data_IF_730500844706
#
_entry.id   IF_730500844706
#
_cell.length_a   1.000
_cell.length_b   1.000
_cell.length_c   1.000
_cell.angle_alpha   90.00
_cell.angle_beta   90.00
_cell.angle_gamma   90.00
#
_symmetry.space_group_name_H-M   'P 1'
#
loop_
_entity.id
_entity.type
_entity.pdbx_description
1 polymer ?
#
# COMPACT_ATOMS: atom_id res chain seq x y z
N UNK A 1 63.88 45.72 -16.48
CA UNK A 1 62.60 45.89 -17.92
C UNK A 1 61.83 44.87 -17.12
N UNK A 2 60.59 45.02 -16.50
CA UNK A 2 59.23 43.98 -16.16
C UNK A 2 59.05 42.91 -17.53
N UNK A 3 59.57 41.67 -17.10
CA UNK A 3 58.39 40.87 -17.65
C UNK A 3 57.53 40.40 -17.04
N UNK A 4 56.11 40.99 -17.04
CA UNK A 4 54.65 40.85 -16.81
C UNK A 4 53.93 39.01 -16.93
N UNK A 5 53.93 38.35 -16.01
CA UNK A 5 53.39 37.36 -15.97
C UNK A 5 51.98 37.81 -15.74
N UNK A 6 51.33 37.34 -16.81
CA UNK A 6 49.76 37.70 -16.87
C UNK A 6 49.19 36.36 -16.12
N UNK A 7 48.57 36.70 -15.41
CA UNK A 7 47.52 36.20 -14.82
C UNK A 7 46.90 35.33 -15.73
N UNK A 8 46.81 34.20 -16.27
CA UNK A 8 46.10 33.42 -17.14
C UNK A 8 45.67 31.78 -16.47
N UNK A 9 44.95 31.78 -15.73
CA UNK A 9 44.29 30.16 -15.28
C UNK A 9 43.14 30.49 -15.18
N UNK A 10 42.18 30.79 -16.44
CA UNK A 10 41.38 29.86 -17.41
C UNK A 10 41.43 29.00 -19.05
N UNK A 11 41.77 27.82 -18.22
CA UNK A 11 41.26 26.79 -19.35
C UNK A 11 41.31 25.40 -18.87
N UNK A 12 39.75 25.02 -18.51
CA UNK A 12 39.46 23.74 -18.54
C UNK A 12 38.22 23.89 -19.98
N UNK A 13 38.76 22.89 -20.67
CA UNK A 13 37.73 22.48 -21.72
C UNK A 13 37.87 21.20 -21.82
N UNK A 14 37.09 20.63 -20.51
CA UNK A 14 37.13 19.64 -19.88
C UNK A 14 38.00 17.72 -20.26
N UNK A 15 38.49 17.46 -19.25
CA UNK A 15 38.99 16.80 -19.19
C UNK A 15 39.21 16.29 -17.40
N UNK A 16 38.27 16.11 -16.75
CA UNK A 16 38.44 15.11 -15.20
C UNK A 16 38.80 15.96 -14.03
N UNK A 17 39.04 17.28 -14.32
CA UNK A 17 39.36 17.58 -12.82
C UNK A 17 38.02 19.14 -13.07
N UNK A 18 37.09 19.24 -12.32
CA UNK A 18 36.15 19.94 -11.35
C UNK A 18 34.54 19.33 -11.74
N UNK A 19 33.99 18.68 -10.79
CA UNK A 19 32.75 18.31 -10.03
C UNK A 19 32.13 19.68 -10.70
N UNK A 20 31.09 19.12 -11.43
CA UNK A 20 30.42 20.22 -12.09
C UNK A 20 29.27 20.47 -11.18
N UNK A 21 29.16 21.75 -10.55
CA UNK A 21 28.78 22.20 -9.78
C UNK A 21 29.15 21.48 -7.44
N UNK A 22 30.57 21.23 -7.95
CA UNK A 22 30.96 20.25 -6.66
C UNK A 22 30.19 19.26 -6.37
N UNK A 23 29.44 19.15 -7.13
CA UNK A 23 28.75 17.59 -6.99
C UNK A 23 29.73 16.74 -6.90
N UNK A 24 29.30 15.16 -6.09
CA UNK A 24 30.06 13.73 -6.38
C UNK A 24 29.25 13.21 -7.38
N UNK A 25 29.81 12.34 -8.26
CA UNK A 25 29.42 11.57 -8.63
C UNK A 25 28.39 9.99 -8.54
N UNK A 26 28.57 9.76 -7.49
CA UNK A 26 27.55 9.66 -6.54
C UNK A 26 26.47 9.52 -6.30
N UNK A 27 26.42 10.94 -6.00
CA UNK A 27 25.48 11.84 -5.76
C UNK A 27 24.41 12.36 -6.82
N UNK A 28 25.02 12.49 -8.04
CA UNK A 28 24.37 12.84 -9.36
C UNK A 28 23.63 11.30 -10.22
N UNK A 29 24.48 10.74 -9.83
CA UNK A 29 23.56 9.07 -9.98
C UNK A 29 22.90 8.59 -9.44
N UNK A 30 22.59 9.21 -7.87
CA UNK A 30 21.33 8.69 -6.87
C UNK A 30 19.98 9.87 -7.39
N UNK A 31 20.48 10.95 -7.78
CA UNK A 31 19.33 11.96 -8.37
C UNK A 31 18.78 11.26 -9.72
N UNK A 32 19.35 10.67 -10.31
CA UNK A 32 18.97 9.90 -11.51
C UNK A 32 18.05 9.07 -11.33
N UNK A 33 18.85 8.25 -10.85
CA UNK A 33 17.62 7.04 -10.39
C UNK A 33 16.24 7.40 -9.29
N UNK A 34 16.64 8.40 -8.56
CA UNK A 34 15.34 9.20 -8.00
C UNK A 34 14.25 9.69 -9.01
N UNK A 35 14.84 10.38 -10.04
CA UNK A 35 14.39 10.71 -11.28
C UNK A 35 13.25 9.74 -11.74
N UNK A 36 14.12 8.15 -12.05
CA UNK A 36 13.74 7.17 -13.18
C UNK A 36 12.31 6.86 -11.96
N UNK A 37 12.74 6.51 -11.08
CA UNK A 37 11.58 5.74 -9.90
C UNK A 37 10.73 7.10 -9.92
N UNK A 38 10.78 7.81 -9.79
CA UNK A 38 9.47 9.03 -9.26
C UNK A 38 8.75 9.28 -10.99
N UNK A 39 9.46 8.92 -12.18
CA UNK A 39 8.51 8.86 -13.05
C UNK A 39 7.52 7.28 -13.15
N UNK A 40 8.33 6.81 -12.90
CA UNK A 40 7.61 5.27 -12.73
C UNK A 40 6.33 5.30 -11.88
N UNK A 41 6.22 5.87 -10.44
CA UNK A 41 5.57 5.89 -9.19
C UNK A 41 4.63 6.78 -10.19
N UNK A 42 4.53 8.22 -10.83
CA UNK A 42 3.81 8.63 -11.33
C UNK A 42 2.96 7.91 -12.55
N UNK A 43 3.86 7.44 -13.47
CA UNK A 43 2.85 6.51 -14.35
C UNK A 43 1.71 5.69 -13.72
N UNK A 44 2.37 5.07 -13.03
CA UNK A 44 1.01 4.30 -11.96
C UNK A 44 0.03 5.03 -11.31
N UNK A 45 -0.15 6.18 -11.17
CA UNK A 45 -0.37 7.40 -10.14
C UNK A 45 -1.84 7.67 -11.12
N UNK A 46 -0.86 8.11 -12.49
CA UNK A 46 -2.21 8.82 -13.58
C UNK A 46 -2.68 7.39 -13.96
N UNK A 47 -2.06 6.22 -13.97
CA UNK A 47 -3.11 4.81 -14.83
C UNK A 47 -3.64 4.89 -13.53
N UNK A 48 -3.67 4.74 -12.01
CA UNK A 48 -5.09 4.94 -10.93
C UNK A 48 -6.17 5.90 -11.30
N UNK A 49 -5.44 6.98 -11.42
CA UNK A 49 -6.83 8.29 -11.49
C UNK A 49 -7.22 8.20 -12.60
N UNK A 50 -6.93 7.59 -13.80
CA UNK A 50 -7.51 7.53 -15.18
C UNK A 50 -8.86 6.29 -14.76
N UNK A 51 -8.41 5.27 -14.51
CA UNK A 51 -8.94 4.02 -13.98
C UNK A 51 -10.54 4.18 -12.85
N UNK A 52 -9.82 5.03 -11.96
CA UNK A 52 -10.69 5.58 -11.01
C UNK A 52 -12.11 6.61 -11.77
N UNK A 53 -11.49 7.56 -12.98
CA UNK A 53 -12.31 8.46 -13.26
C UNK A 53 -13.19 8.03 -14.21
N UNK A 54 -13.06 6.66 -14.85
CA UNK A 54 -13.61 5.52 -15.81
C UNK A 54 -14.76 5.45 -14.91
N UNK A 55 -14.13 4.46 -13.84
CA UNK A 55 -15.19 3.91 -12.82
C UNK A 55 -15.48 4.29 -11.81
N UNK A 56 -15.65 5.53 -11.68
CA UNK A 56 -16.18 6.37 -10.36
C UNK A 56 -17.54 6.10 -9.42
N UNK A 57 -18.44 5.55 -10.71
CA UNK A 57 -19.88 4.93 -9.70
C UNK A 57 -19.21 3.83 -9.29
N UNK A 58 -18.35 2.99 -9.98
CA UNK A 58 -18.44 1.52 -9.12
C UNK A 58 -16.72 1.29 -8.30
N UNK A 59 -16.38 2.73 -7.61
CA UNK A 59 -14.54 2.64 -6.77
C UNK A 59 -15.33 2.71 -5.53
N UNK A 60 -14.40 1.77 -4.64
CA UNK A 60 -14.95 1.46 -3.76
C UNK A 60 -14.46 3.02 -2.74
N UNK A 61 -15.15 3.34 -2.05
CA UNK A 61 -15.49 4.53 -0.71
C UNK A 61 -14.11 3.57 0.58
N UNK A 62 -12.82 4.17 0.59
CA UNK A 62 -12.32 4.52 1.41
C UNK A 62 -12.37 3.83 2.82
N UNK A 63 -13.44 5.45 3.17
CA UNK A 63 -13.42 5.29 4.34
C UNK A 63 -14.17 3.40 5.22
N UNK A 64 -15.01 3.09 4.13
CA UNK A 64 -15.62 1.72 4.36
C UNK A 64 -14.55 0.47 4.31
N UNK A 65 -13.51 0.65 3.91
CA UNK A 65 -12.16 -0.12 3.35
C UNK A 65 -11.63 -0.35 4.62
N UNK A 66 -10.73 1.11 4.83
CA UNK A 66 -9.82 0.85 5.78
C UNK A 66 -10.15 1.19 7.20
N UNK A 67 -10.69 0.26 7.72
CA UNK A 67 -11.55 0.58 9.42
C UNK A 67 -10.38 -0.22 10.20
N UNK A 68 -9.90 -1.11 9.76
CA UNK A 68 -9.06 -2.25 10.95
C UNK A 68 -7.98 -1.34 11.25
N UNK A 69 -7.85 -1.51 12.58
CA UNK A 69 -6.69 -1.24 13.24
C UNK A 69 -6.39 -2.44 14.35
N UNK A 70 -5.24 -2.61 14.60
CA UNK A 70 -4.23 -3.36 15.12
C UNK A 70 -4.63 -3.46 16.77
N UNK A 71 -5.08 -4.83 17.50
CA UNK A 71 -5.35 -4.91 18.19
C UNK A 71 -6.47 -4.24 19.03
N UNK A 72 -7.67 -3.70 18.21
CA UNK A 72 -8.69 -2.76 18.44
C UNK A 72 -9.78 -3.70 17.54
N UNK A 73 -10.81 -3.97 18.16
CA UNK A 73 -12.32 -4.43 17.49
C UNK A 73 -12.92 -3.07 17.64
N UNK A 74 -13.13 -2.64 16.31
CA UNK A 74 -14.26 -1.64 15.99
C UNK A 74 -13.93 -1.22 14.75
N UNK A 75 -14.86 -0.44 14.24
CA UNK A 75 -14.94 0.57 13.21
C UNK A 75 -13.94 1.62 13.59
N UNK A 76 -12.85 2.16 12.94
CA UNK A 76 -12.05 3.11 12.57
C UNK A 76 -11.47 3.68 11.40
N UNK A 77 -12.60 4.23 10.48
CA UNK A 77 -11.95 4.63 9.03
C UNK A 77 -10.84 5.18 9.37
N UNK A 78 -9.88 4.97 8.81
CA UNK A 78 -8.54 5.85 8.14
C UNK A 78 -7.59 6.04 9.42
N UNK A 79 -7.90 5.65 10.69
CA UNK A 79 -7.13 5.97 12.30
C UNK A 79 -5.71 5.23 11.88
N UNK A 80 -5.65 4.00 11.35
CA UNK A 80 -4.49 2.80 11.10
C UNK A 80 -3.39 3.64 9.91
N UNK A 81 -4.32 4.10 9.08
CA UNK A 81 -3.20 4.66 8.05
C UNK A 81 -2.94 5.97 8.12
N UNK A 82 -3.32 6.82 9.07
CA UNK A 82 -2.73 8.13 9.26
C UNK A 82 -2.27 8.40 10.17
N UNK A 83 -1.71 6.75 11.12
CA UNK A 83 -1.01 6.56 12.07
C UNK A 83 0.50 6.27 11.31
N UNK A 84 0.24 5.42 10.33
CA UNK A 84 1.58 4.90 9.96
C UNK A 84 2.04 5.83 9.33
N UNK A 85 1.40 6.61 8.67
CA UNK A 85 1.84 7.60 7.48
C UNK A 85 3.02 8.68 8.50
N UNK A 86 2.20 8.68 9.93
CA UNK A 86 2.94 9.53 10.68
C UNK A 86 4.06 9.31 11.55
N UNK A 87 4.17 8.22 11.31
CA UNK A 87 5.42 7.47 11.82
C UNK A 87 6.58 7.41 10.67
N UNK A 88 6.54 7.50 9.62
CA UNK A 88 6.95 7.42 7.77
C UNK A 88 7.67 9.03 8.27
N UNK A 89 6.37 10.17 8.38
CA UNK A 89 7.08 11.20 8.55
C UNK A 89 7.98 11.71 9.16
N UNK A 90 7.50 11.08 10.85
CA UNK A 90 8.45 11.26 12.01
C UNK A 90 9.57 10.66 11.95
N UNK A 91 9.62 9.52 11.08
CA UNK A 91 11.09 8.86 10.53
C UNK A 91 11.83 9.42 9.73
N UNK A 92 11.41 10.24 8.43
CA UNK A 92 11.91 10.78 7.73
C UNK A 92 12.68 12.11 8.47
N UNK A 93 12.09 12.87 9.41
CA UNK A 93 12.50 14.04 10.40
C UNK A 93 13.57 13.55 11.16
N UNK A 94 13.90 12.56 11.50
CA UNK A 94 14.65 11.45 12.26
C UNK A 94 16.02 11.13 11.15
N UNK A 95 15.87 11.21 9.94
CA UNK A 95 16.77 11.06 8.42
C UNK A 95 17.41 12.04 8.54
N UNK A 96 16.51 13.15 7.75
CA UNK A 96 17.04 14.57 8.43
C UNK A 96 18.12 15.14 9.44
N UNK A 97 17.85 14.76 10.19
CA UNK A 97 18.65 14.97 12.00
C UNK A 97 19.95 14.05 12.02
N UNK A 98 19.89 12.93 11.24
CA UNK A 98 21.08 12.05 11.10
C UNK A 98 21.79 12.72 10.39
N UNK A 99 21.62 13.34 8.72
CA UNK A 99 22.34 13.71 8.11
C UNK A 99 22.88 14.70 8.98
N UNK A 100 22.06 15.83 9.42
CA UNK A 100 23.10 16.91 9.81
C UNK A 100 24.12 16.52 11.35
N UNK A 101 23.81 15.78 11.95
CA UNK A 101 24.57 14.96 12.89
C UNK A 101 25.90 14.58 12.28
N UNK A 102 26.03 14.19 10.59
CA UNK A 102 27.08 13.29 10.31
C UNK A 102 28.08 14.46 9.65
N UNK A 103 26.98 15.58 9.44
CA UNK A 103 27.71 16.65 8.70
C UNK A 103 28.44 17.37 9.71
N UNK A 104 28.21 17.45 11.08
CA UNK A 104 29.01 17.94 12.13
C UNK A 104 29.63 16.41 13.50
N UNK A 105 30.25 15.74 12.28
CA UNK A 105 31.07 14.59 12.80
C UNK A 105 30.87 13.73 13.88
N UNK A 106 29.39 14.10 14.34
CA UNK A 106 28.57 13.82 16.08
C UNK A 106 28.43 12.02 15.72
N UNK A 107 29.00 11.22 15.98
CA UNK A 107 28.87 9.90 15.40
C UNK A 107 27.55 9.26 16.40
N UNK A 108 27.71 10.12 18.23
CA UNK A 108 26.63 9.59 18.59
C UNK A 108 25.40 9.89 18.25
N UNK A 109 24.98 11.06 17.87
CA UNK A 109 24.01 11.33 17.54
C UNK A 109 23.10 10.91 16.30
N UNK A 110 24.47 10.68 15.04
CA UNK A 110 24.18 9.89 13.67
C UNK A 110 23.55 8.78 14.35
N UNK A 111 23.75 7.52 14.99
CA UNK A 111 23.54 6.30 15.93
C UNK A 111 21.98 6.38 16.21
N UNK A 112 22.16 7.45 17.04
CA UNK A 112 20.72 7.80 17.82
C UNK A 112 19.23 7.78 16.68
N UNK A 113 20.20 9.01 15.83
CA UNK A 113 19.00 9.32 15.38
C UNK A 113 18.88 8.34 13.88
N UNK A 114 19.82 7.74 12.86
CA UNK A 114 19.69 6.67 12.05
C UNK A 114 18.63 5.51 12.80
N UNK A 115 18.98 5.04 14.19
CA UNK A 115 18.04 3.91 15.11
C UNK A 115 16.61 4.24 15.10
N UNK A 116 16.40 5.44 15.41
CA UNK A 116 14.93 5.82 15.51
C UNK A 116 14.31 5.89 13.73
N UNK A 117 15.24 6.17 12.60
CA UNK A 117 14.42 5.96 11.70
C UNK A 117 14.18 4.61 10.86
N UNK A 118 15.31 4.06 11.49
CA UNK A 118 15.47 2.39 10.93
C UNK A 118 13.77 1.50 12.01
N UNK A 119 13.74 1.98 13.06
CA UNK A 119 12.63 1.69 14.23
C UNK A 119 10.88 2.01 13.34
N UNK A 120 11.00 3.40 12.71
CA UNK A 120 10.09 3.90 12.02
C UNK A 120 9.67 3.08 10.67
N UNK A 121 10.63 2.83 9.56
CA UNK A 121 10.39 1.84 9.02
C UNK A 121 9.92 0.81 8.81
N UNK A 122 10.86 0.04 10.02
CA UNK A 122 10.25 -1.76 10.02
C UNK A 122 8.96 -1.18 10.93
N UNK A 123 8.34 -0.37 11.64
CA UNK A 123 6.93 -0.61 11.84
C UNK A 123 6.27 -0.26 11.12
N UNK A 124 6.41 1.02 9.89
CA UNK A 124 5.78 1.16 8.70
C UNK A 124 5.52 0.12 7.65
N UNK A 125 6.76 -0.92 7.60
CA UNK A 125 6.35 -2.03 6.48
C UNK A 125 5.55 -3.09 7.60
N UNK A 126 6.06 -3.56 8.71
CA UNK A 126 4.96 -4.45 9.38
C UNK A 126 3.97 -4.04 9.58
N UNK A 127 3.32 -3.02 9.43
CA UNK A 127 1.69 -2.58 9.28
C UNK A 127 1.45 -2.13 8.00
N UNK A 128 2.36 -1.80 7.11
CA UNK A 128 1.33 -2.73 5.84
C UNK A 128 1.37 -3.75 5.35
N UNK A 129 2.38 -4.98 6.11
CA UNK A 129 1.90 -6.14 5.46
C UNK A 129 0.89 -6.70 6.52
N UNK A 130 0.39 -6.50 7.59
CA UNK A 130 -0.34 -6.36 8.43
C UNK A 130 -2.04 -6.12 7.95
N UNK A 131 -2.18 -4.74 7.18
CA UNK A 131 -3.20 -4.33 6.77
C UNK A 131 -3.57 -5.03 5.10
N UNK A 132 -2.22 -5.32 4.66
CA UNK A 132 -2.23 -6.66 3.44
C UNK A 132 -3.12 -7.79 3.99
N UNK A 133 -2.47 -8.65 4.80
CA UNK A 133 -3.24 -9.87 5.32
C UNK A 133 -4.45 -9.50 6.12
N UNK A 134 -5.23 -8.59 6.59
CA UNK A 134 -5.94 -8.19 7.02
C UNK A 134 -7.43 -8.45 5.74
N UNK A 135 -6.36 -7.19 4.81
CA UNK A 135 -7.60 -6.79 3.40
C UNK A 135 -7.33 -8.56 2.57
N UNK A 136 -6.26 -9.31 2.65
CA UNK A 136 -6.75 -10.80 1.62
C UNK A 136 -7.80 -11.65 2.45
N UNK A 137 -7.52 -11.66 3.84
CA UNK A 137 -8.22 -12.52 4.67
C UNK A 137 -9.64 -12.35 4.64
N UNK A 138 -10.37 -10.66 4.57
CA UNK A 138 -11.22 -9.96 4.60
C UNK A 138 -12.69 -9.98 5.75
N UNK A 139 -13.36 -9.38 5.85
CA UNK A 139 -14.24 -9.14 7.26
C UNK A 139 -15.82 -9.72 7.26
N UNK A 140 -16.36 -9.25 5.58
CA UNK A 140 -17.39 -9.18 5.24
C UNK A 140 -17.93 -10.33 4.10
N UNK A 141 -17.31 -10.82 3.58
CA UNK A 141 -17.37 -11.61 1.91
C UNK A 141 -18.55 -10.63 1.56
N UNK A 142 -18.49 -10.99 -0.29
CA UNK A 142 -19.52 -10.99 -0.87
C UNK A 142 -19.71 -11.24 -2.12
N UNK A 143 -20.64 -11.12 -2.84
CA UNK A 143 -20.96 -12.43 -3.88
C UNK A 143 -20.73 -11.58 -5.22
N UNK A 144 -20.12 -12.52 -6.14
CA UNK A 144 -20.12 -12.22 -7.62
C UNK A 144 -21.05 -12.13 -8.53
N UNK A 145 -21.41 -11.51 -9.01
CA UNK A 145 -22.69 -12.13 -10.61
C UNK A 145 -21.76 -12.55 -11.72
N UNK A 146 -22.78 -13.07 -12.23
CA UNK A 146 -22.08 -13.58 -13.97
C UNK A 146 -21.44 -11.92 -14.93
N UNK A 147 -21.44 -11.36 -14.65
CA UNK A 147 -21.36 -9.83 -14.93
C UNK A 147 -20.27 -9.42 -14.40
N UNK A 148 -19.65 -9.86 -13.25
CA UNK A 148 -18.04 -9.38 -13.02
C UNK A 148 -18.72 -8.81 -11.82
N UNK A 149 -19.73 -7.87 -11.48
CA UNK A 149 -20.35 -7.05 -10.57
C UNK A 149 -19.99 -7.73 -8.90
N UNK A 150 -20.08 -7.12 -7.67
CA UNK A 150 -20.05 -7.45 -6.70
C UNK A 150 -21.01 -6.85 -5.65
N UNK A 151 -22.14 -7.76 -5.50
CA UNK A 151 -22.91 -7.63 -4.58
C UNK A 151 -22.62 -7.41 -2.73
N UNK A 152 -22.73 -6.41 -2.23
CA UNK A 152 -22.38 -6.70 -0.45
C UNK A 152 -23.97 -6.41 0.29
N UNK A 153 -23.39 -7.08 1.38
CA UNK A 153 -25.16 -7.21 1.92
C UNK A 153 -25.04 -6.23 3.30
N UNK A 154 -25.65 -5.65 3.32
CA UNK A 154 -26.32 -4.92 4.43
C UNK A 154 -27.74 -5.33 5.70
N UNK A 155 -27.31 -4.51 6.51
CA UNK A 155 -29.07 -4.94 7.72
C UNK A 155 -29.77 -3.68 6.82
N UNK A 156 -30.75 -3.87 7.20
CA UNK A 156 -32.14 -2.73 7.09
C UNK A 156 -32.32 -1.66 8.06
N UNK A 157 -32.07 -2.35 9.29
CA UNK A 157 -32.04 -1.66 10.48
C UNK A 157 -31.11 -0.74 10.68
N UNK A 158 -29.93 -1.13 10.12
CA UNK A 158 -28.56 -0.19 11.11
C UNK A 158 -28.05 0.19 9.94
N UNK A 159 -28.32 0.03 8.88
CA UNK A 159 -27.63 0.39 7.27
C UNK A 159 -26.36 -0.53 6.90
N UNK A 160 -26.00 -0.80 7.99
CA UNK A 160 -24.08 -1.26 8.76
C UNK A 160 -23.94 -2.75 7.63
N UNK A 161 -22.79 -2.75 7.11
CA UNK A 161 -22.24 -4.51 6.51
C UNK A 161 -22.34 -5.12 7.27
N UNK A 162 -23.15 -6.35 6.52
CA UNK A 162 -23.45 -7.44 7.20
C UNK A 162 -22.58 -8.50 7.11
N UNK A 163 -21.75 -9.29 7.54
CA UNK A 163 -21.15 -10.32 7.29
C UNK A 163 -21.82 -11.49 6.81
N UNK A 164 -20.88 -12.32 6.16
CA UNK A 164 -21.55 -13.73 5.43
C UNK A 164 -21.73 -14.56 6.96
N UNK A 165 -20.94 -14.56 7.83
CA UNK A 165 -20.86 -15.42 8.64
C UNK A 165 -21.75 -15.00 9.77
N UNK A 166 -22.66 -14.14 9.49
CA UNK A 166 -24.01 -13.47 10.10
C UNK A 166 -25.20 -13.91 10.09
N UNK A 167 -25.37 -14.43 8.71
CA UNK A 167 -26.39 -15.28 8.07
C UNK A 167 -26.57 -16.00 7.25
N UNK A 168 -24.93 -16.80 6.83
CA UNK A 168 -24.92 -17.83 5.99
C UNK A 168 -25.51 -18.99 6.39
N UNK A 169 -26.12 -19.81 6.67
CA UNK A 169 -26.39 -21.06 7.12
C UNK A 169 -25.22 -22.52 7.00
N UNK A 170 -24.75 -23.21 7.78
CA UNK A 170 -23.76 -23.99 7.84
C UNK A 170 -25.10 -25.01 6.86
N UNK A 171 -24.49 -25.60 6.01
CA UNK A 171 -25.59 -26.91 5.16
C UNK A 171 -24.67 -27.90 5.25
N UNK A 172 -24.80 -29.02 5.63
CA UNK A 172 -24.43 -30.41 5.57
C UNK A 172 -23.80 -30.77 4.08
N UNK A 173 -22.98 -29.89 3.02
CA UNK A 173 -22.74 -30.40 2.06
C UNK A 173 -20.64 -30.94 2.34
N UNK A 174 -20.96 -32.17 1.92
CA UNK A 174 -19.73 -32.25 1.60
C UNK A 174 -19.20 -32.72 0.75
N UNK A 175 -18.08 -31.08 0.67
CA UNK A 175 -17.89 -30.56 0.28
C UNK A 175 -16.34 -31.36 0.38
N UNK A 176 -15.67 -32.51 -0.61
CA UNK A 176 -14.37 -33.36 -1.22
C UNK A 176 -13.38 -32.07 -1.14
N UNK A 177 -12.30 -31.77 -0.40
CA UNK A 177 -10.86 -31.30 -0.29
C UNK A 177 -10.35 -32.81 -0.88
N UNK A 178 -9.59 -31.61 -2.39
CA UNK A 178 -8.80 -32.30 -2.97
C UNK A 178 -7.18 -31.72 -2.20
N UNK A 179 -7.09 -33.16 -1.86
CA UNK A 179 -5.35 -32.72 -1.49
C UNK A 179 -4.63 -33.06 -2.32
N UNK A 180 -3.42 -32.34 -2.36
CA UNK A 180 -1.91 -32.50 -3.67
C UNK A 180 -1.88 -33.79 -4.15
N UNK A 181 -2.04 -35.15 -3.21
CA UNK A 181 -1.93 -36.24 -3.54
C UNK A 181 -3.58 -37.03 -4.41
N UNK A 182 -4.46 -36.24 -4.49
CA UNK A 182 -6.10 -36.63 -4.81
C UNK A 182 -6.08 -35.48 -6.11
N UNK A 183 -5.40 -34.63 -6.53
CA UNK A 183 -5.88 -33.72 -7.27
C UNK A 183 -5.24 -34.38 -8.66
N UNK A 184 -6.58 -33.87 -9.67
CA UNK A 184 -6.09 -34.03 -11.38
C UNK A 184 -4.79 -33.33 -11.82
N UNK A 185 -3.81 -34.37 -12.20
CA UNK A 185 -2.37 -33.05 -12.55
C UNK A 185 -2.73 -32.24 -13.06
N UNK A 186 -1.91 -30.55 -12.73
CA UNK A 186 -2.55 -29.23 -13.43
C UNK A 186 -3.50 -28.67 -12.90
N UNK A 187 -4.64 -29.41 -12.23
CA UNK A 187 -5.52 -28.72 -11.55
C UNK A 187 -5.12 -28.34 -9.88
N UNK A 188 -4.59 -26.96 -9.73
CA UNK A 188 -5.12 -26.25 -8.59
C UNK A 188 -6.63 -26.43 -7.99
N UNK A 189 -6.98 -26.21 -6.73
CA UNK A 189 -8.42 -25.51 -6.20
C UNK A 189 -8.50 -24.51 -6.96
N UNK A 190 -9.83 -24.18 -6.82
CA UNK A 190 -9.98 -22.50 -7.30
C UNK A 190 -10.23 -21.85 -5.73
N UNK A 191 -10.36 -21.16 -5.61
CA UNK A 191 -10.61 -20.06 -4.64
C UNK A 191 -11.12 -20.26 -3.63
N UNK A 192 -11.07 -20.76 -2.26
CA UNK A 192 -11.54 -20.98 -1.22
C UNK A 192 -12.62 -20.29 -0.55
N UNK A 193 -13.50 -20.31 -0.63
CA UNK A 193 -14.51 -19.31 0.55
C UNK A 193 -14.66 -20.22 1.95
N UNK A 194 -14.82 -19.60 2.54
CA UNK A 194 -15.50 -20.12 4.21
C UNK A 194 -16.83 -20.67 3.56
N UNK A 195 -18.10 -20.03 2.89
CA UNK A 195 -19.27 -20.70 2.73
C UNK A 195 -19.57 -20.76 1.33
N UNK A 196 -20.39 -21.64 1.06
CA UNK A 196 -21.08 -21.93 -0.30
C UNK A 196 -21.88 -21.38 -0.80
N UNK A 197 -22.23 -20.87 -2.31
CA UNK A 197 -22.60 -20.00 -2.29
C UNK A 197 -24.46 -20.18 -2.31
N UNK A 198 -24.88 -21.57 -2.13
CA UNK A 198 -25.92 -22.02 -1.53
C UNK A 198 -26.34 -21.91 -0.30
N UNK A 199 -25.72 -21.83 0.75
CA UNK A 199 -25.16 -21.39 1.86
C UNK A 199 -25.61 -20.27 2.13
N UNK A 200 -25.20 -19.06 1.26
CA UNK A 200 -25.79 -17.94 1.34
C UNK A 200 -27.32 -17.34 0.97
N UNK A 201 -27.12 -18.17 -0.24
CA UNK A 201 -28.55 -17.67 -1.09
C UNK A 201 -29.68 -18.19 -0.07
N UNK A 202 -29.67 -19.45 0.72
CA UNK A 202 -30.55 -20.08 1.66
C UNK A 202 -30.84 -19.39 3.05
N UNK A 203 -29.63 -18.75 3.41
CA UNK A 203 -29.31 -17.92 4.62
C UNK A 203 -29.87 -16.67 4.22
N UNK A 204 -30.16 -15.82 3.00
CA UNK A 204 -29.94 -14.65 2.84
C UNK A 204 -31.82 -14.81 2.61
N UNK A 205 -32.06 -15.51 2.59
CA UNK A 205 -33.70 -15.98 2.02
C UNK A 205 -34.51 -16.42 3.45
N UNK A 206 -33.51 -16.57 4.19
CA UNK A 206 -34.44 -16.92 5.97
C UNK A 206 -33.97 -15.38 6.79
N UNK A 207 -33.56 -14.78 6.41
CA UNK A 207 -32.97 -13.77 6.98
C UNK A 207 -33.72 -12.24 6.15
N UNK A 208 -35.26 -12.06 6.80
CA UNK A 208 -35.37 -10.88 6.18
C UNK A 208 -34.73 -9.49 6.03
N UNK A 209 -33.98 -9.15 6.81
CA UNK A 209 -33.62 -8.16 7.11
C UNK A 209 -32.29 -7.51 6.85
N UNK A 210 -31.68 -8.28 5.63
CA UNK A 210 -30.62 -8.38 5.26
C UNK A 210 -30.90 -7.94 3.68
N UNK A 211 -30.62 -6.85 3.14
CA UNK A 211 -30.47 -6.11 1.70
C UNK A 211 -29.25 -6.46 0.96
N UNK A 212 -29.20 -6.11 -0.68
CA UNK A 212 -28.46 -6.38 -1.42
C UNK A 212 -28.01 -4.70 -1.31
N UNK A 213 -27.23 -4.61 -1.52
CA UNK A 213 -26.03 -3.74 -2.01
C UNK A 213 -25.71 -3.44 -2.86
N UNK A 214 -25.45 -2.79 -4.12
CA UNK A 214 -24.64 -2.65 -5.18
C UNK A 214 -23.63 -2.22 -5.15
N UNK A 215 -22.74 -1.94 -6.25
CA UNK A 215 -21.29 -0.73 -6.43
C UNK A 215 -22.15 0.11 -6.53
N UNK A 216 -23.30 0.58 -7.39
CA UNK A 216 -23.49 1.84 -8.37
C UNK A 216 -23.92 2.82 -6.65
N UNK A 217 -23.23 4.07 -7.30
CA UNK A 217 -23.50 5.53 -6.28
C UNK A 217 -24.57 5.53 -7.01
N UNK A 218 -25.86 6.13 -5.88
CA UNK A 218 -26.76 7.07 -5.95
C UNK A 218 -26.76 8.79 -6.21
N UNK A 219 -27.48 9.44 -6.54
CA UNK A 219 -27.38 10.72 -6.57
C UNK A 219 -26.51 11.82 -5.72
N UNK A 220 -26.81 11.20 -4.25
CA UNK A 220 -26.38 11.28 -3.05
C UNK A 220 -24.91 11.28 -2.71
N UNK A 221 -23.83 10.06 -3.35
CA UNK A 221 -22.72 9.75 -3.31
C UNK A 221 -22.67 8.47 -2.36
N UNK A 222 -23.78 7.82 -2.34
CA UNK A 222 -23.97 6.87 -1.10
C UNK A 222 -24.38 5.43 -2.65
N UNK A 223 -24.15 4.51 -2.18
CA UNK A 223 -24.11 3.23 -2.64
C UNK A 223 -25.49 2.49 -2.31
N UNK A 224 -26.38 2.31 -4.11
CA UNK A 224 -27.66 1.68 -4.30
C UNK A 224 -27.90 0.49 -3.22
N UNK A 225 -28.80 1.24 -2.39
CA UNK A 225 -29.46 -0.09 -1.34
C UNK A 225 -30.79 -0.74 -2.11
N UNK A 226 -31.02 -2.03 -2.37
CA UNK A 226 -32.10 -2.66 -3.50
C UNK A 226 -33.33 -2.97 -2.28
N UNK A 227 -34.43 -2.79 -2.94
CA UNK A 227 -35.44 -3.32 -2.12
C UNK A 227 -35.52 -4.66 -1.84
N UNK A 228 -36.11 -5.44 -1.13
CA UNK A 228 -36.16 -7.26 -0.50
C UNK A 228 -36.54 -7.45 -1.72
N UNK A 229 -37.40 -7.28 -3.00
CA UNK A 229 -37.68 -7.75 -3.96
C UNK A 229 -36.84 -7.77 -5.26
N UNK A 230 -36.51 -6.60 -5.45
CA UNK A 230 -34.95 -6.44 -6.12
C UNK A 230 -33.91 -7.50 -5.70
N UNK A 231 -33.73 -7.34 -4.44
CA UNK A 231 -32.50 -8.39 -3.78
C UNK A 231 -32.16 -9.55 -4.03
N UNK A 232 -34.02 -10.26 -3.61
CA UNK A 232 -33.98 -11.58 -4.27
C UNK A 232 -33.95 -12.03 -5.82
N UNK A 233 -34.26 -11.10 -6.40
CA UNK A 233 -33.99 -11.23 -7.99
C UNK A 233 -32.47 -11.32 -8.13
N UNK A 234 -31.63 -10.19 -7.84
CA UNK A 234 -30.18 -10.03 -8.20
C UNK A 234 -29.43 -11.13 -7.57
N UNK A 235 -30.04 -11.91 -6.42
CA UNK A 235 -29.00 -13.03 -5.58
C UNK A 235 -29.16 -14.25 -6.80
N UNK A 236 -29.83 -14.39 -7.61
CA UNK A 236 -30.38 -15.67 -8.43
C UNK A 236 -28.67 -15.40 -9.54
N UNK A 237 -28.53 -14.06 -9.90
CA UNK A 237 -27.50 -13.91 -10.82
C UNK A 237 -26.33 -14.24 -10.53
N UNK A 238 -26.22 -14.68 -9.07
CA UNK A 238 -25.06 -14.99 -8.26
C UNK A 238 -23.92 -15.97 -9.06
N UNK A 239 -22.89 -15.88 -9.10
CA UNK A 239 -22.14 -17.12 -9.54
C UNK A 239 -20.85 -17.68 -8.34
N UNK A 240 -20.51 -16.75 -7.97
CA UNK A 240 -19.70 -17.18 -6.58
C UNK A 240 -19.90 -16.07 -5.53
N UNK A 241 -18.96 -16.56 -4.34
CA UNK A 241 -18.88 -16.00 -2.96
C UNK A 241 -17.25 -15.51 -3.31
N UNK A 242 -16.99 -14.24 -2.48
CA UNK A 242 -15.88 -13.56 -2.66
C UNK A 242 -15.76 -13.14 -0.93
N UNK A 243 -14.28 -13.60 -0.49
CA UNK A 243 -13.64 -13.39 0.71
C UNK A 243 -12.62 -12.25 0.21
N UNK A 244 -12.21 -10.74 1.05
CA UNK A 244 -11.17 -10.40 0.96
C UNK A 244 -11.07 -9.85 -0.52
N UNK A 245 -9.91 -9.75 -0.50
CA UNK A 245 -9.08 -9.21 -2.00
C UNK A 245 -8.20 -9.57 -2.48
N UNK A 246 -7.91 -9.85 -3.58
CA UNK A 246 -6.75 -10.50 -4.02
C UNK A 246 -6.48 -9.77 -5.65
N UNK A 247 -5.76 -10.03 -6.00
CA UNK A 247 -5.48 -9.57 -7.89
C UNK A 247 -6.75 -10.26 -8.87
N UNK A 248 -7.29 -10.78 -8.49
CA UNK A 248 -8.67 -11.77 -9.69
C UNK A 248 -9.91 -11.77 -9.14
N UNK A 249 -10.36 -11.20 -7.56
CA UNK A 249 -11.38 -11.15 -7.12
C UNK A 249 -11.23 -10.23 -5.69
N UNK A 250 -12.03 -8.87 -5.57
CA UNK A 250 -12.86 -8.26 -4.56
C UNK A 250 -13.97 -8.16 -4.42
N UNK A 251 -13.65 -7.94 -2.53
CA UNK A 251 -15.15 -8.08 -1.89
C UNK A 251 -15.40 -6.33 -1.92
N UNK A 252 -14.45 -5.81 -2.18
CA UNK A 252 -14.56 -4.21 -1.40
C UNK A 252 -15.32 -3.17 -2.91
N UNK A 253 -14.98 -3.89 -3.78
CA UNK A 253 -15.82 -3.13 -5.56
C UNK A 253 -15.28 -3.63 -6.50
N UNK A 254 -14.96 -3.01 -7.65
CA UNK A 254 -14.38 -2.85 -8.77
C UNK A 254 -12.98 -3.98 -8.75
N UNK A 255 -12.47 -4.85 -9.66
CA UNK A 255 -11.59 -5.28 -9.67
C UNK A 255 -9.65 -4.84 -9.79
N UNK A 256 -10.07 -3.80 -10.67
CA UNK A 256 -8.94 -3.03 -10.81
C UNK A 256 -8.54 -1.87 -9.80
N UNK A 257 -9.33 -2.03 -8.51
CA UNK A 257 -9.17 -0.82 -7.10
C UNK A 257 -8.07 -2.00 -6.69
N UNK A 258 -8.33 -3.27 -6.24
CA UNK A 258 -7.59 -4.45 -5.74
C UNK A 258 -5.78 -4.71 -6.34
N UNK A 259 -6.06 -4.47 -7.70
CA UNK A 259 -4.90 -4.28 -8.43
C UNK A 259 -3.74 -3.50 -8.82
N UNK A 260 -4.62 -1.93 -8.50
CA UNK A 260 -3.73 -0.59 -8.15
C UNK A 260 -3.59 -0.91 -6.72
N UNK A 261 -4.31 -0.71 -5.85
CA UNK A 261 -4.11 -1.03 -4.29
C UNK A 261 -2.59 -1.80 -4.24
N UNK A 262 -3.10 -3.02 -4.52
CA UNK A 262 -1.88 -4.28 -4.40
C UNK A 262 -0.26 -4.03 -5.14
N UNK A 263 -0.06 -3.08 -5.96
CA UNK A 263 0.53 -3.09 -6.96
C UNK A 263 1.28 -1.58 -6.45
N UNK A 264 0.46 -0.76 -6.32
CA UNK A 264 1.39 0.54 -5.81
C UNK A 264 2.04 0.22 -4.38
N UNK A 265 0.75 -0.17 -3.58
CA UNK A 265 1.31 -0.35 -2.27
C UNK A 265 2.31 -1.23 -1.97
N UNK A 266 2.56 -1.86 -3.31
CA UNK A 266 3.38 -3.32 -2.62
C UNK A 266 4.83 -2.73 -3.46
N UNK A 267 5.11 -2.32 -4.85
CA UNK A 267 6.04 -1.35 -5.12
C UNK A 267 6.84 -0.40 -3.75
N UNK A 268 6.04 0.38 -3.96
CA UNK A 268 6.15 1.40 -2.41
C UNK A 268 6.62 0.77 -1.47
N UNK A 269 6.40 -0.78 -0.69
CA UNK A 269 6.99 -1.66 0.31
C UNK A 269 7.61 -1.94 0.13
N UNK A 270 7.90 -2.35 -1.18
CA UNK A 270 9.51 -2.66 -1.24
C UNK A 270 10.59 -1.73 -1.53
N UNK A 271 10.51 -0.53 -1.97
CA UNK A 271 10.84 0.65 -1.90
C UNK A 271 11.52 0.65 -0.47
N UNK A 272 10.98 1.24 0.27
CA UNK A 272 10.84 0.86 2.21
C UNK A 272 11.83 -0.22 2.55
N UNK A 273 11.47 -1.16 2.33
CA UNK A 273 11.78 -2.20 2.75
C UNK A 273 13.61 -2.41 2.40
N UNK A 274 13.45 -2.19 0.99
CA UNK A 274 15.21 -2.28 0.94
C UNK A 274 15.79 -0.50 1.56
N UNK A 275 15.20 -0.07 1.51
CA UNK A 275 15.48 1.08 2.74
C UNK A 275 15.87 0.84 3.54
N UNK A 276 15.18 0.09 4.60
CA UNK A 276 15.45 -0.15 5.72
C UNK A 276 16.10 -1.46 5.65
N UNK A 277 16.92 -1.85 4.82
CA UNK A 277 17.79 -2.58 5.08
C UNK A 277 19.17 -1.80 4.48
N UNK A 278 18.93 -0.97 3.80
CA UNK A 278 20.02 -0.15 3.38
C UNK A 278 20.35 0.37 4.75
N UNK A 279 19.57 1.15 5.53
CA UNK A 279 20.13 2.02 6.92
C UNK A 279 20.39 1.39 7.33
N UNK A 280 19.81 -0.14 8.30
CA UNK A 280 20.80 -1.08 8.81
C UNK A 280 21.80 -1.44 8.10
N UNK A 281 22.94 -1.41 7.08
CA UNK A 281 24.05 -1.78 6.50
C UNK A 281 24.88 -0.40 7.26
N UNK A 282 23.90 0.60 6.59
CA UNK A 282 25.05 1.92 6.90
C UNK A 282 24.99 1.87 8.60
N UNK A 283 23.85 1.97 9.08
CA UNK A 283 23.77 2.30 10.56
C UNK A 283 25.00 1.10 11.49
N UNK A 284 25.30 0.10 10.81
CA UNK A 284 26.09 -0.80 11.24
C UNK A 284 27.92 -0.92 11.26
N UNK A 285 27.70 0.06 9.62
CA UNK A 285 28.55 0.84 9.44
C UNK A 285 29.42 2.13 10.26
N UNK A 286 28.56 3.01 10.44
CA UNK A 286 28.57 4.04 11.76
C UNK A 286 28.64 3.63 12.57
N UNK A 287 28.33 2.56 13.74
CA UNK A 287 28.68 2.00 14.57
C UNK A 287 30.19 1.38 14.45
N UNK A 288 30.51 0.81 13.78
CA UNK A 288 32.06 0.23 13.59
C UNK A 288 32.77 1.57 13.24
N UNK A 289 32.80 2.88 13.30
CA UNK A 289 33.62 4.01 13.05
C UNK A 289 34.21 4.02 11.92
N UNK A 290 33.48 3.37 10.77
CA UNK A 290 33.93 3.27 9.22
C UNK A 290 33.91 4.76 8.59
N UNK A 291 33.01 5.45 9.25
CA UNK A 291 32.71 6.89 8.25
C UNK A 291 33.50 7.70 8.90
N UNK A 292 33.97 7.87 10.81
CA UNK A 292 34.94 8.56 11.68
C UNK A 292 36.36 8.25 10.80
N UNK A 293 36.46 7.16 10.52
CA UNK A 293 37.93 6.64 10.05
C UNK A 293 38.32 7.41 8.31
N UNK A 294 36.87 7.42 7.45
CA UNK A 294 37.07 8.21 6.23
C UNK A 294 36.77 9.70 6.79
N UNK A 295 36.61 10.48 7.38
CA UNK A 295 36.40 12.06 7.52
C UNK A 295 34.93 12.50 7.19
N UNK A 296 34.20 11.70 6.41
CA UNK A 296 33.19 12.03 6.10
C UNK A 296 31.59 10.85 6.15
N UNK A 297 30.51 11.57 5.92
CA UNK A 297 29.63 10.94 6.09
C UNK A 297 28.90 10.85 4.85
N UNK A 298 29.05 11.17 3.77
CA UNK A 298 28.31 11.41 2.39
C UNK A 298 27.18 9.75 2.41
N UNK A 299 27.97 8.84 2.83
CA UNK A 299 27.04 7.60 2.52
C UNK A 299 25.47 7.76 3.67
N UNK A 300 25.88 8.35 4.88
CA UNK A 300 24.21 8.71 5.45
C UNK A 300 23.28 9.66 4.78
N UNK A 301 24.02 10.55 3.90
CA UNK A 301 23.71 11.59 3.18
C UNK A 301 22.59 10.62 1.60
N UNK A 302 23.55 10.14 0.86
CA UNK A 302 22.65 9.22 -0.16
C UNK A 302 21.32 8.31 0.30
N UNK A 303 21.85 7.92 1.59
CA UNK A 303 20.81 7.01 1.91
C UNK A 303 19.77 7.98 2.47
N UNK A 304 19.86 8.92 2.61
CA UNK A 304 18.99 9.64 3.44
C UNK A 304 17.78 10.01 2.24
N UNK A 305 18.91 11.21 1.04
CA UNK A 305 18.29 11.20 -0.26
C UNK A 305 17.23 10.08 -0.44
N UNK A 306 17.90 8.62 -0.61
CA UNK A 306 16.30 7.58 -0.83
C UNK A 306 15.78 7.64 0.02
N UNK A 307 15.69 7.72 1.48
CA UNK A 307 14.68 7.69 2.25
C UNK A 307 13.70 9.08 2.15
N UNK A 308 13.86 9.95 2.23
CA UNK A 308 13.09 11.04 1.96
C UNK A 308 12.20 11.03 0.58
N UNK A 309 13.11 10.96 -0.32
CA UNK A 309 12.10 10.13 -1.38
C UNK A 309 11.08 9.06 -1.70
N UNK A 310 11.30 7.98 -1.00
CA UNK A 310 10.85 6.96 -0.70
C UNK A 310 9.19 7.68 0.38
N UNK A 311 9.32 7.98 1.54
CA UNK A 311 8.74 9.05 1.96
C UNK A 311 7.41 9.73 1.21
N UNK A 312 8.48 10.99 0.42
CA UNK A 312 7.33 11.42 -0.14
C UNK A 312 6.45 10.86 -1.27
N UNK A 313 7.06 9.96 -1.52
CA UNK A 313 6.08 9.22 -2.73
C UNK A 313 4.83 8.51 -1.85
N UNK A 314 5.29 8.08 -0.74
CA UNK A 314 4.23 7.65 -0.10
C UNK A 314 3.16 8.72 0.19
N UNK A 315 3.12 9.79 1.12
CA UNK A 315 2.54 10.82 1.16
C UNK A 315 1.52 10.91 -0.42
N UNK A 316 1.82 10.88 -1.73
CA UNK A 316 1.34 10.83 -2.36
C UNK A 316 0.10 9.78 -2.96
N UNK A 317 0.70 8.78 -2.58
CA UNK A 317 0.26 7.50 -2.40
C UNK A 317 -1.40 7.31 -1.32
N UNK A 318 -0.86 8.12 -0.18
CA UNK A 318 -2.03 8.19 0.76
C UNK A 318 -2.75 8.89 0.37
N UNK A 319 -2.57 10.06 0.09
CA UNK A 319 -3.37 10.90 -0.57
C UNK A 319 -4.13 10.44 -1.78
N UNK A 320 -3.93 10.20 -3.11
CA UNK A 320 -4.77 9.37 -3.91
C UNK A 320 -5.68 8.24 -3.49
N UNK A 321 -5.33 7.05 -2.54
CA UNK A 321 -5.62 5.99 -2.21
C UNK A 321 -7.08 6.05 -1.13
N UNK A 322 -6.53 7.02 0.04
CA UNK A 322 -7.20 7.72 0.80
C UNK A 322 -7.93 8.27 1.09
N UNK A 323 -7.48 9.28 1.03
CA UNK A 323 -8.37 10.77 1.10
C UNK A 323 -9.29 11.08 -0.14
N UNK A 324 -9.00 10.73 -1.43
CA UNK A 324 -9.44 11.60 -2.21
C UNK A 324 -10.55 10.49 -3.37
#
# INVERSE_FOLDING_TARGET
MDATVSTGTEDSVWGGGNRPLGASYGKMMMWFFIMSDALTFSGFLVAYGFSRFKFIELWPIADEVFTHVPFFHGNYPMYYVAFMTFILIMSSVTMVLAVDAGHKLKQNKVILYMFLTIIGGAIFVGSQAWEWATFIKGDYGAVETNSGRILQFVNAETGERAALADFAKTLPEERVKHQANEGIWFQEEGYRTSYSLNEVVEGFKATPNILIRTEQLNEEGEKTVLDRKESLAKILEANQVVEGANLIHNEYGHRLFADFFFFITGFHGFHVFSGVIINIIIFLNVILGTYERRGHYEMVEKVGLYWHFVDLVWVFVFTFFYLV
#
